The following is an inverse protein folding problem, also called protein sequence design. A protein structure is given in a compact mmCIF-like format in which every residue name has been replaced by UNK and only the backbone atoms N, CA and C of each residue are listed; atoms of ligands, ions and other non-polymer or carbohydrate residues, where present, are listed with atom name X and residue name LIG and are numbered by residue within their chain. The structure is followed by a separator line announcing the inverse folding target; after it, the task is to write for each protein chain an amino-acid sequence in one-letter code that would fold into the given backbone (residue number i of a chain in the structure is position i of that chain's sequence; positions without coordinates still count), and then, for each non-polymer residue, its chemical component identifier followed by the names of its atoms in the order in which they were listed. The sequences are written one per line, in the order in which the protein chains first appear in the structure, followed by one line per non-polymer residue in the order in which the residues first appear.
data_IF_446835363427
#
_entry.id   IF_446835363427
#
_cell.length_a   1.000
_cell.length_b   1.000
_cell.length_c   1.000
_cell.angle_alpha   90.00
_cell.angle_beta   90.00
_cell.angle_gamma   90.00
#
_symmetry.space_group_name_H-M   'P 1'
#
loop_
_entity.id
_entity.type
_entity.pdbx_description
1 polymer ?
#
# COMPACT_ATOMS: atom_id res chain seq x y z
N UNK A 1 -8.51 27.20 56.25
CA UNK A 1 -9.41 26.56 54.78
C UNK A 1 -8.44 26.38 53.86
N UNK A 2 -8.66 25.31 52.87
CA UNK A 2 -7.44 24.57 52.48
C UNK A 2 -7.49 25.31 51.18
N UNK A 3 -6.16 25.61 50.47
CA UNK A 3 -6.29 25.67 48.98
C UNK A 3 -6.27 24.30 48.07
N UNK A 4 -7.07 24.72 47.36
CA UNK A 4 -7.15 23.23 46.58
C UNK A 4 -6.49 23.42 45.67
N UNK A 5 -5.16 23.26 45.71
CA UNK A 5 -3.80 22.92 44.15
C UNK A 5 -4.33 22.35 43.33
N UNK A 6 -5.52 22.55 42.20
CA UNK A 6 -5.35 21.78 41.51
C UNK A 6 -4.00 21.33 40.00
N UNK A 7 -4.21 20.01 40.40
CA UNK A 7 -3.07 19.63 39.77
C UNK A 7 -3.58 19.38 38.18
N UNK A 8 -2.68 20.38 37.57
CA UNK A 8 -3.24 20.12 36.24
C UNK A 8 -1.65 19.22 35.68
N UNK A 9 -2.42 18.16 35.37
CA UNK A 9 -1.34 17.40 34.17
C UNK A 9 -1.78 17.85 33.23
N UNK A 10 0.50 17.80 33.18
CA UNK A 10 0.89 18.51 32.27
C UNK A 10 0.19 17.51 30.89
N UNK A 11 -0.19 18.25 29.76
CA UNK A 11 -0.03 16.96 28.60
C UNK A 11 0.71 16.41 28.07
N UNK A 12 0.42 15.47 27.47
CA UNK A 12 1.26 14.26 27.49
C UNK A 12 2.42 14.83 25.92
N UNK A 13 3.41 14.86 25.76
CA UNK A 13 4.17 15.02 24.60
C UNK A 13 3.42 14.79 23.00
N UNK A 14 2.70 14.14 23.01
CA UNK A 14 2.25 13.63 21.75
C UNK A 14 0.72 14.58 21.58
N UNK A 15 0.09 15.18 22.72
CA UNK A 15 -1.17 16.15 22.51
C UNK A 15 -0.94 16.95 21.81
N UNK A 16 0.44 17.59 22.16
CA UNK A 16 0.82 18.51 21.19
C UNK A 16 1.40 18.93 19.64
N UNK A 17 1.54 17.35 19.18
CA UNK A 17 2.20 17.10 17.86
C UNK A 17 0.72 17.18 16.76
N UNK A 18 1.21 18.56 16.00
CA UNK A 18 -0.07 18.92 15.16
C UNK A 18 0.48 18.95 13.40
N UNK A 19 -0.75 18.78 12.73
CA UNK A 19 -0.63 18.24 11.48
C UNK A 19 -1.55 19.77 10.58
N UNK A 20 -0.16 20.27 10.38
CA UNK A 20 -0.34 21.79 9.55
C UNK A 20 -0.93 21.55 8.63
N UNK A 21 -0.74 20.96 7.15
CA UNK A 21 -0.77 20.84 6.40
C UNK A 21 -1.11 19.36 6.12
N UNK A 22 -2.32 18.69 5.26
CA UNK A 22 -2.08 17.22 4.69
C UNK A 22 -3.01 17.54 3.20
N UNK A 23 -1.94 16.99 2.21
CA UNK A 23 -2.51 16.83 0.68
C UNK A 23 -2.47 15.76 0.31
N UNK A 24 -3.47 14.69 0.02
CA UNK A 24 -3.38 13.30 -0.70
C UNK A 24 -4.33 13.30 -1.89
N UNK A 25 -3.76 12.81 -2.84
CA UNK A 25 -4.17 12.62 -4.14
C UNK A 25 -3.78 11.41 -4.87
N UNK A 26 -4.45 11.17 -5.80
CA UNK A 26 -4.19 10.04 -6.94
C UNK A 26 -3.80 10.77 -8.37
N UNK A 27 -2.51 10.55 -9.44
CA UNK A 27 -2.70 11.42 -10.37
C UNK A 27 -3.76 10.89 -11.38
N UNK A 28 -3.66 12.36 -12.44
CA UNK A 28 -5.05 12.20 -13.21
C UNK A 28 -4.74 11.19 -13.87
N UNK A 29 -3.37 11.01 -14.64
CA UNK A 29 -3.57 10.59 -15.86
C UNK A 29 -4.19 8.90 -15.69
N UNK A 30 -4.42 8.40 -16.87
CA UNK A 30 -4.62 6.78 -16.97
C UNK A 30 -3.55 6.17 -16.84
N UNK A 31 -3.74 4.76 -16.34
CA UNK A 31 -2.86 3.40 -16.22
C UNK A 31 -1.86 4.13 -17.75
N UNK A 32 -0.85 3.32 -17.84
CA UNK A 32 0.11 3.49 -19.06
C UNK A 32 0.03 1.65 -19.03
N UNK A 33 -0.03 1.08 -20.60
CA UNK A 33 0.27 0.00 -20.75
C UNK A 33 1.56 0.21 -21.47
N UNK A 34 2.29 -1.04 -21.62
CA UNK A 34 3.81 -1.16 -22.54
C UNK A 34 3.55 -2.77 -23.39
N UNK A 35 3.64 -3.05 -24.02
CA UNK A 35 3.65 -4.11 -25.26
C UNK A 35 4.65 -4.50 -26.00
N UNK A 36 5.56 -3.79 -25.26
CA UNK A 36 7.06 -3.99 -26.10
C UNK A 36 7.38 -5.20 -25.94
N UNK A 37 6.90 -6.03 -25.09
CA UNK A 37 7.90 -7.23 -24.96
C UNK A 37 7.03 -8.54 -25.22
N UNK A 38 7.39 -9.51 -26.24
CA UNK A 38 6.79 -10.61 -26.88
C UNK A 38 6.57 -11.82 -25.58
N UNK A 39 7.25 -11.75 -24.22
CA UNK A 39 6.72 -12.64 -23.00
C UNK A 39 6.26 -11.73 -22.08
N UNK A 40 5.72 -10.66 -21.88
CA UNK A 40 4.71 -10.27 -20.91
C UNK A 40 4.31 -8.71 -21.56
N UNK A 41 3.09 -9.01 -20.72
CA UNK A 41 2.49 -7.17 -20.85
C UNK A 41 2.75 -6.74 -19.92
N UNK A 42 3.59 -5.30 -19.72
CA UNK A 42 3.63 -4.39 -18.59
C UNK A 42 2.43 -3.14 -19.00
N UNK A 43 2.31 -2.38 -17.58
CA UNK A 43 1.46 -1.57 -17.09
C UNK A 43 2.19 -0.92 -16.13
N UNK A 44 1.61 0.43 -15.52
CA UNK A 44 1.95 1.39 -14.79
C UNK A 44 0.61 2.16 -14.20
N UNK A 45 0.57 1.95 -13.00
CA UNK A 45 -1.15 2.89 -12.61
C UNK A 45 -0.36 4.36 -12.20
N UNK A 46 -1.25 5.09 -11.98
CA UNK A 46 -1.15 6.46 -11.44
C UNK A 46 -0.53 6.33 -9.99
N UNK A 47 0.28 7.66 -9.79
CA UNK A 47 0.81 7.74 -8.26
C UNK A 47 -0.61 7.75 -7.12
N UNK A 48 -0.78 7.13 -6.39
CA UNK A 48 -0.97 7.79 -5.09
C UNK A 48 0.37 8.06 -4.23
N UNK A 49 -0.26 9.88 -4.07
CA UNK A 49 0.29 10.82 -3.29
C UNK A 49 -0.06 10.99 -1.51
N UNK A 50 0.47 11.39 -0.40
CA UNK A 50 0.66 11.74 0.52
C UNK A 50 1.28 12.33 1.06
N UNK A 51 1.42 13.73 1.09
CA UNK A 51 2.19 14.32 1.93
C UNK A 51 1.61 14.79 3.27
N UNK A 52 2.62 15.09 4.13
CA UNK A 52 1.84 16.22 5.75
C UNK A 52 3.10 17.17 5.96
N UNK A 53 2.88 18.75 6.86
CA UNK A 53 3.30 19.07 6.99
C UNK A 53 3.20 18.94 8.46
N UNK A 54 3.97 18.58 9.38
CA UNK A 54 3.97 18.47 11.02
C UNK A 54 4.61 19.21 12.11
N UNK A 55 3.87 19.75 12.64
CA UNK A 55 5.02 20.52 14.09
C UNK A 55 5.32 19.60 15.20
N UNK A 56 5.85 18.91 15.22
CA UNK A 56 6.44 18.45 16.34
C UNK A 56 6.65 19.49 17.66
N UNK A 57 6.41 19.31 19.41
CA UNK A 57 6.50 19.95 19.92
C UNK A 57 8.20 19.84 20.35
N UNK A 58 8.85 20.84 21.30
CA UNK A 58 10.13 20.11 21.89
C UNK A 58 10.19 19.03 22.82
N UNK A 59 11.23 18.13 22.46
CA UNK A 59 11.46 17.34 22.97
C UNK A 59 12.39 17.11 24.45
N UNK A 60 11.57 16.97 25.24
CA UNK A 60 12.17 17.33 26.64
C UNK A 60 13.68 16.85 27.33
N UNK A 61 13.17 15.46 26.73
CA UNK A 61 13.94 13.83 27.72
C UNK A 61 14.98 13.32 26.30
N UNK A 62 15.91 12.73 26.10
CA UNK A 62 16.54 11.83 25.59
C UNK A 62 15.77 10.91 25.00
N UNK A 63 14.37 11.20 24.37
CA UNK A 63 13.51 10.23 23.53
C UNK A 63 13.76 10.42 21.94
N UNK A 64 13.27 9.31 21.36
CA UNK A 64 13.60 9.51 19.68
C UNK A 64 11.94 9.42 19.01
N UNK A 65 11.49 9.98 18.11
CA UNK A 65 10.37 9.96 18.52
C UNK A 65 10.53 9.77 16.38
N UNK A 66 9.68 9.51 15.93
CA UNK A 66 9.46 9.37 14.23
C UNK A 66 8.27 9.56 13.83
N UNK A 67 8.45 10.59 12.91
CA UNK A 67 6.89 10.42 12.23
C UNK A 67 7.14 10.18 10.69
N UNK A 68 6.07 9.11 10.10
CA UNK A 68 6.24 8.79 8.84
C UNK A 68 4.85 8.11 8.77
N UNK A 69 4.57 7.17 7.50
CA UNK A 69 3.81 6.71 6.71
C UNK A 69 3.74 5.07 7.12
N UNK A 70 2.46 4.99 7.45
CA UNK A 70 2.19 3.23 8.06
C UNK A 70 1.24 3.23 6.66
N UNK A 71 1.40 1.97 5.86
CA UNK A 71 0.46 1.60 4.76
C UNK A 71 -0.12 0.07 5.01
N UNK A 72 -1.36 -0.70 4.68
CA UNK A 72 -1.32 -1.78 4.61
C UNK A 72 -2.51 -1.75 3.73
N UNK A 73 -2.54 -3.44 3.05
CA UNK A 73 -3.33 -3.74 1.93
C UNK A 73 -4.61 -4.16 2.75
N UNK A 74 -6.22 -3.81 2.45
CA UNK A 74 -7.70 -4.43 3.25
C UNK A 74 -8.06 -5.32 2.10
N UNK A 75 -7.69 -5.15 1.10
CA UNK A 75 -8.15 -6.36 -0.28
C UNK A 75 -7.56 -6.35 -0.99
N UNK A 76 -6.84 -7.63 -1.43
CA UNK A 76 -6.15 -7.71 -2.88
C UNK A 76 -7.04 -8.65 -4.12
N UNK A 77 -7.79 -8.08 -5.37
CA UNK A 77 -8.24 -9.18 -6.04
C UNK A 77 -7.54 -8.89 -7.45
N UNK A 78 -6.39 -9.44 -7.71
CA UNK A 78 -5.84 -9.57 -9.03
C UNK A 78 -5.90 -10.33 -9.57
N UNK A 79 -6.74 -10.80 -10.85
CA UNK A 79 -6.54 -11.87 -11.41
C UNK A 79 -6.28 -11.43 -13.12
N UNK A 80 -5.64 -12.60 -13.70
CA UNK A 80 -5.18 -12.41 -14.97
C UNK A 80 -6.35 -13.64 -15.99
N UNK A 81 -6.55 -13.85 -16.90
CA UNK A 81 -7.53 -14.50 -17.50
C UNK A 81 -6.57 -14.97 -18.40
N UNK A 82 -7.52 -16.37 -19.13
CA UNK A 82 -6.05 -17.08 -20.31
C UNK A 82 -7.95 -17.38 -21.27
N UNK A 83 -8.28 -17.06 -21.55
CA UNK A 83 -9.58 -17.47 -22.28
C UNK A 83 -10.47 -18.51 -21.49
N UNK A 84 -10.67 -19.87 -22.83
CA UNK A 84 -11.03 -20.69 -21.72
C UNK A 84 -10.60 -21.84 -21.08
N UNK A 85 -8.68 -21.55 -21.06
CA UNK A 85 -7.76 -22.16 -20.33
C UNK A 85 -8.00 -21.65 -18.74
N UNK A 86 -8.34 -20.78 -18.01
CA UNK A 86 -8.15 -20.73 -16.86
C UNK A 86 -7.68 -19.02 -16.68
N UNK A 87 -7.77 -19.43 -14.97
CA UNK A 87 -7.71 -18.06 -14.25
C UNK A 87 -6.05 -17.71 -13.65
N UNK A 88 -5.11 -17.03 -13.39
CA UNK A 88 -4.28 -16.63 -12.61
C UNK A 88 -4.47 -16.11 -11.80
N UNK A 89 -4.20 -15.77 -10.41
CA UNK A 89 -4.34 -14.76 -9.46
C UNK A 89 -3.02 -14.84 -8.38
N UNK A 90 -3.05 -13.17 -7.89
CA UNK A 90 -2.03 -13.21 -7.01
C UNK A 90 -2.82 -13.17 -5.39
N UNK A 91 -2.95 -13.64 -4.89
CA UNK A 91 -3.44 -13.85 -3.71
C UNK A 91 -2.99 -13.64 -2.14
N UNK A 92 -3.28 -13.09 -1.09
CA UNK A 92 -3.06 -13.24 0.01
C UNK A 92 -4.24 -14.37 0.59
N UNK A 93 -3.34 -15.06 1.40
CA UNK A 93 -4.54 -16.31 1.90
C UNK A 93 -4.97 -15.80 3.11
N UNK A 94 -4.35 -15.33 4.46
CA UNK A 94 -4.23 -14.97 5.19
C UNK A 94 -5.62 -13.43 5.16
N UNK A 95 -5.57 -12.91 4.49
CA UNK A 95 -6.05 -11.68 4.40
C UNK A 95 -7.63 -11.98 3.51
N UNK A 96 -7.48 -12.52 2.51
CA UNK A 96 -8.83 -13.31 1.42
C UNK A 96 -10.05 -14.72 2.51
N UNK A 97 -8.58 -15.35 3.30
CA UNK A 97 -10.19 -15.69 4.54
C UNK A 97 -10.23 -15.30 5.90
N UNK A 98 -9.75 -13.82 5.96
CA UNK A 98 -10.50 -13.23 6.77
C UNK A 98 -9.59 -13.47 8.36
N UNK A 99 -8.43 -13.99 7.83
CA UNK A 99 -7.71 -14.64 9.30
C UNK A 99 -6.88 -13.09 9.74
N UNK A 100 -6.60 -12.65 9.05
CA UNK A 100 -6.12 -11.14 9.09
C UNK A 100 -7.40 -10.11 8.74
N UNK A 101 -7.12 -8.80 9.47
CA UNK A 101 -7.88 -7.26 8.72
C UNK A 101 -7.13 -6.41 7.23
N UNK A 102 -5.77 -6.55 7.51
CA UNK A 102 -5.10 -5.67 6.86
C UNK A 102 -3.24 -6.72 6.77
N UNK A 103 -2.91 -6.39 5.95
CA UNK A 103 -1.53 -6.96 5.64
C UNK A 103 -0.41 -5.85 5.55
N UNK A 104 0.63 -5.75 5.95
CA UNK A 104 1.91 -4.43 6.08
C UNK A 104 2.51 -4.42 4.42
N UNK A 105 2.10 -2.99 4.60
CA UNK A 105 3.02 -2.78 2.87
C UNK A 105 4.18 -1.91 2.99
N UNK A 106 4.94 -2.21 4.35
CA UNK A 106 6.41 -2.02 4.29
C UNK A 106 7.02 -2.06 3.37
N UNK A 107 8.41 -1.27 3.72
CA UNK A 107 9.30 -1.72 2.39
C UNK A 107 10.31 -3.55 2.90
N UNK A 108 9.85 -3.76 3.82
CA UNK A 108 10.03 -5.42 4.34
C UNK A 108 11.58 -5.27 5.08
N UNK A 109 11.90 -3.75 5.18
CA UNK A 109 13.03 -3.63 6.06
C UNK A 109 12.67 -2.63 7.33
N UNK A 110 12.24 -1.84 7.07
CA UNK A 110 12.15 -0.66 8.26
C UNK A 110 10.86 -0.57 8.76
N UNK A 111 10.34 -1.99 9.19
CA UNK A 111 8.56 -2.31 10.11
C UNK A 111 8.31 -0.78 10.83
N UNK A 112 7.20 -0.53 11.24
CA UNK A 112 5.96 -0.67 10.40
C UNK A 112 5.95 0.58 9.09
N UNK A 113 7.14 1.17 8.93
CA UNK A 113 7.27 1.79 8.26
C UNK A 113 7.35 1.76 6.41
N UNK A 114 6.43 2.61 5.72
CA UNK A 114 6.02 2.23 4.07
C UNK A 114 7.54 2.48 3.36
N UNK A 115 8.46 2.88 3.50
CA UNK A 115 9.64 3.56 3.63
C UNK A 115 10.60 4.49 4.49
N UNK A 116 12.13 4.94 4.10
CA UNK A 116 12.90 5.48 4.99
C UNK A 116 13.48 6.54 4.37
N UNK A 117 13.08 6.87 3.26
CA UNK A 117 13.65 7.94 2.38
C UNK A 117 12.80 9.33 2.61
N UNK A 118 11.75 9.55 2.73
CA UNK A 118 10.78 10.97 2.47
C UNK A 118 9.83 10.31 3.27
N UNK A 119 9.33 9.23 3.66
CA UNK A 119 8.32 8.86 4.30
C UNK A 119 8.60 8.55 5.90
N UNK A 120 9.35 9.13 6.26
CA UNK A 120 9.53 9.45 7.71
C UNK A 120 10.19 10.33 7.89
N UNK A 121 10.54 11.00 9.35
CA UNK A 121 11.58 12.16 9.83
C UNK A 121 11.62 11.76 11.03
N UNK A 122 12.69 11.57 11.47
CA UNK A 122 12.96 10.99 12.90
C UNK A 122 13.63 12.57 13.87
N UNK A 123 13.04 12.43 14.62
CA UNK A 123 14.02 13.83 16.13
C UNK A 123 14.39 12.92 17.26
N UNK A 124 15.64 13.21 17.51
CA UNK A 124 16.30 12.79 18.58
C UNK A 124 16.29 14.08 19.44
N UNK A 125 15.78 13.74 20.57
CA UNK A 125 15.95 14.52 21.80
C UNK A 125 16.65 14.44 22.72
N UNK A 126 17.50 15.47 23.98
CA UNK A 126 16.26 16.90 23.92
C UNK A 126 16.35 17.92 23.06
N UNK A 127 15.31 18.55 22.42
CA UNK A 127 15.09 19.67 21.53
C UNK A 127 14.45 20.65 22.55
N UNK A 128 15.13 22.34 22.29
CA UNK A 128 14.59 23.64 22.81
C UNK A 128 13.79 24.33 21.94
N UNK A 129 13.44 23.61 20.58
CA UNK A 129 12.06 24.46 19.97
C UNK A 129 11.02 23.33 19.22
N UNK A 130 9.88 23.68 18.56
CA UNK A 130 9.45 23.00 18.12
C UNK A 130 10.01 22.69 16.68
N UNK A 131 9.87 21.18 16.19
CA UNK A 131 10.02 20.88 14.80
C UNK A 131 9.37 20.92 13.68
N UNK A 132 9.39 21.62 12.87
CA UNK A 132 8.52 21.64 11.41
C UNK A 132 9.26 21.01 10.53
N UNK A 133 8.50 19.37 10.34
CA UNK A 133 8.88 18.78 9.30
C UNK A 133 7.72 18.11 8.39
N UNK A 134 8.56 17.56 7.00
CA UNK A 134 7.57 17.48 5.79
C UNK A 134 8.15 15.85 5.51
N UNK A 135 7.10 14.96 5.41
CA UNK A 135 6.92 13.56 4.96
C UNK A 135 5.98 13.35 3.96
N UNK A 136 6.58 12.73 3.32
CA UNK A 136 5.55 11.82 1.82
C UNK A 136 5.58 10.73 1.50
N UNK A 137 4.75 10.07 1.05
CA UNK A 137 5.11 8.84 -0.14
C UNK A 137 4.43 9.02 -1.10
N UNK A 138 4.90 8.20 -2.01
CA UNK A 138 3.96 7.70 -3.28
C UNK A 138 3.54 6.21 -3.42
N UNK A 139 2.79 5.86 -3.99
CA UNK A 139 2.93 4.32 -4.17
C UNK A 139 2.22 4.21 -5.34
N UNK A 140 2.37 3.07 -6.03
CA UNK A 140 1.80 2.69 -7.94
C UNK A 140 2.19 1.46 -7.87
N UNK A 141 1.40 0.93 -8.98
CA UNK A 141 1.43 -0.84 -9.17
C UNK A 141 2.04 -0.62 -10.47
N UNK A 142 3.20 -1.45 -10.88
CA UNK A 142 4.35 -1.66 -12.23
C UNK A 142 4.43 -3.21 -12.19
N UNK A 143 3.39 -4.20 -12.63
CA UNK A 143 3.83 -5.68 -12.66
C UNK A 143 3.95 -5.55 -14.44
N UNK A 144 4.45 -7.04 -14.14
CA UNK A 144 4.59 -7.57 -15.07
C UNK A 144 3.71 -8.92 -15.46
N UNK A 145 3.13 -9.08 -16.52
CA UNK A 145 2.23 -10.19 -16.47
C UNK A 145 2.08 -10.86 -18.08
N UNK A 146 2.41 -12.43 -17.52
CA UNK A 146 2.89 -13.28 -18.75
C UNK A 146 1.86 -13.44 -19.78
N UNK A 147 2.33 -13.18 -21.36
CA UNK A 147 1.38 -13.80 -22.28
C UNK A 147 0.65 -15.00 -22.46
N UNK A 148 1.25 -15.94 -22.03
CA UNK A 148 1.15 -17.64 -21.74
C UNK A 148 0.92 -17.96 -20.13
N UNK A 149 -0.03 -18.69 -20.41
CA UNK A 149 0.06 -19.34 -18.73
C UNK A 149 0.89 -19.75 -17.83
N UNK A 150 0.95 -19.14 -16.66
CA UNK A 150 2.13 -18.94 -16.17
C UNK A 150 2.67 -20.26 -15.39
N UNK A 151 2.51 -21.46 -16.02
CA UNK A 151 3.19 -22.46 -15.50
C UNK A 151 4.58 -22.90 -16.03
N UNK A 152 5.53 -21.91 -16.63
CA UNK A 152 6.65 -22.31 -17.01
C UNK A 152 6.37 -22.68 -18.71
N UNK A 153 5.48 -22.78 -18.75
CA UNK A 153 5.17 -23.81 -20.37
C UNK A 153 4.82 -22.60 -21.36
N UNK A 154 5.92 -22.11 -21.91
CA UNK A 154 5.60 -21.09 -22.99
C UNK A 154 4.25 -21.74 -24.19
N UNK A 155 3.34 -21.18 -23.95
CA UNK A 155 1.65 -21.60 -24.81
C UNK A 155 2.75 -20.32 -26.28
N UNK A 156 2.42 -20.97 -27.16
CA UNK A 156 2.18 -20.65 -28.85
C UNK A 156 0.55 -21.05 -28.96
N UNK A 157 0.01 -19.83 -28.96
CA UNK A 157 -0.35 -18.95 -29.22
C UNK A 157 -0.39 -18.05 -27.97
N UNK A 158 -0.21 -16.84 -27.59
CA UNK A 158 -0.39 -15.71 -26.31
C UNK A 158 -1.98 -15.97 -25.86
N UNK A 159 -2.00 -15.98 -24.83
CA UNK A 159 -3.31 -16.69 -23.78
C UNK A 159 -3.83 -15.71 -23.22
N UNK A 160 -3.51 -14.97 -22.91
CA UNK A 160 -4.10 -13.76 -21.79
C UNK A 160 -4.66 -12.94 -22.95
N UNK A 161 -6.02 -12.26 -21.83
CA UNK A 161 -7.51 -12.68 -22.33
C UNK A 161 -7.94 -10.98 -21.45
N UNK A 162 -7.64 -10.99 -20.27
CA UNK A 162 -8.05 -10.05 -19.50
C UNK A 162 -7.12 -9.76 -18.37
N UNK A 163 -6.86 -8.33 -17.88
CA UNK A 163 -6.54 -8.55 -16.40
C UNK A 163 -7.62 -7.32 -15.55
N UNK A 164 -8.04 -8.15 -14.52
CA UNK A 164 -8.60 -7.26 -13.64
C UNK A 164 -8.00 -6.95 -12.18
N UNK A 165 -7.82 -5.88 -11.55
CA UNK A 165 -7.63 -5.53 -10.43
C UNK A 165 -8.35 -4.51 -9.24
N UNK A 166 -8.58 -5.41 -8.30
CA UNK A 166 -9.05 -3.83 -7.20
C UNK A 166 -8.68 -3.83 -5.99
N UNK A 167 -8.04 -3.16 -5.22
CA UNK A 167 -7.37 -3.13 -3.95
C UNK A 167 -7.39 -1.83 -3.60
N UNK A 168 -7.42 -2.63 -2.56
CA UNK A 168 -8.01 -0.95 -1.07
C UNK A 168 -6.64 -1.42 -0.01
N UNK A 169 -6.42 0.13 0.57
CA UNK A 169 -5.74 0.24 1.30
C UNK A 169 -5.80 1.45 2.43
N UNK A 170 -5.11 1.50 3.72
CA UNK A 170 -5.33 2.31 4.63
C UNK A 170 -4.35 2.90 5.00
N UNK A 171 -4.13 3.95 4.88
CA UNK A 171 -2.72 4.73 5.01
C UNK A 171 -2.94 5.62 6.21
N UNK A 172 -2.06 5.47 7.16
CA UNK A 172 -1.34 6.45 8.44
C UNK A 172 -0.67 6.99 8.31
N UNK A 173 -0.80 8.43 9.24
CA UNK A 173 0.32 9.36 9.51
C UNK A 173 0.46 9.30 11.10
N UNK A 174 1.43 8.90 11.31
CA UNK A 174 1.80 8.39 12.75
C UNK A 174 3.10 8.91 13.19
N UNK A 175 3.06 9.62 14.51
CA UNK A 175 4.40 9.46 15.36
C UNK A 175 4.84 8.71 16.56
N UNK A 176 5.48 7.85 16.43
CA UNK A 176 6.34 6.84 17.37
C UNK A 176 7.46 7.45 18.01
N UNK A 177 7.26 6.99 19.23
CA UNK A 177 8.50 6.82 20.27
C UNK A 177 9.52 5.42 19.99
N UNK A 178 10.49 5.59 19.64
CA UNK A 178 11.34 4.52 19.22
C UNK A 178 11.91 3.38 20.88
N UNK A 179 11.94 3.95 21.37
CA UNK A 179 11.98 3.33 22.86
C UNK A 179 11.08 2.08 23.67
N UNK A 180 9.96 2.99 23.56
CA UNK A 180 8.30 2.68 24.10
C UNK A 180 7.64 1.82 23.25
N UNK A 181 7.71 1.71 21.87
CA UNK A 181 6.81 1.30 20.65
C UNK A 181 5.24 2.68 20.92
N UNK A 182 5.58 3.44 21.47
CA UNK A 182 4.00 4.34 21.88
C UNK A 182 3.51 4.54 20.56
N UNK A 183 2.44 4.92 19.96
CA UNK A 183 2.28 5.58 18.65
C UNK A 183 1.07 5.75 18.91
N UNK A 184 0.89 7.73 18.36
CA UNK A 184 0.31 8.13 18.21
C UNK A 184 -0.40 8.28 16.65
N UNK A 185 -1.13 8.10 16.15
CA UNK A 185 -2.42 8.35 15.20
C UNK A 185 -2.34 9.92 15.08
N UNK A 186 -2.18 9.94 14.09
CA UNK A 186 -2.13 11.73 13.58
C UNK A 186 -3.35 12.07 12.47
N UNK A 187 -3.20 10.70 11.27
CA UNK A 187 -4.29 10.99 10.50
C UNK A 187 -4.56 9.71 9.42
N UNK A 188 -5.70 9.32 9.36
CA UNK A 188 -5.94 8.23 8.83
C UNK A 188 -7.01 8.29 7.09
N UNK A 189 -5.99 7.73 5.74
CA UNK A 189 -6.53 8.12 4.79
C UNK A 189 -6.49 6.56 3.95
N UNK A 190 -8.31 6.51 3.68
CA UNK A 190 -8.64 5.12 2.38
C UNK A 190 -8.34 5.66 1.10
N UNK A 191 -7.97 4.90 0.35
CA UNK A 191 -7.56 4.50 -1.39
C UNK A 191 -7.72 3.19 -1.99
N UNK A 192 -7.77 3.35 -3.10
CA UNK A 192 -7.99 1.71 -3.69
C UNK A 192 -7.58 2.58 -5.33
N UNK A 193 -7.44 1.24 -5.39
CA UNK A 193 -7.01 1.05 -7.34
C UNK A 193 -7.64 0.14 -7.93
N UNK A 194 -8.32 0.83 -8.82
CA UNK A 194 -9.18 0.04 -9.89
C UNK A 194 -8.60 -0.36 -11.26
N UNK A 195 -8.21 -1.49 -11.84
CA UNK A 195 -7.96 -1.23 -13.36
C UNK A 195 -8.48 -3.01 -14.00
N UNK A 196 -9.20 -2.41 -15.46
CA UNK A 196 -9.36 -3.35 -15.89
C UNK A 196 -8.73 -3.09 -17.45
N UNK A 197 -8.00 -4.81 -18.18
CA UNK A 197 -7.47 -4.58 -19.27
C UNK A 197 -8.23 -5.59 -20.24
N UNK A 198 -8.55 -5.30 -21.24
CA UNK A 198 -9.16 -6.24 -22.38
C UNK A 198 -8.08 -6.74 -23.10
N UNK A 199 -7.59 -7.28 -23.53
CA UNK A 199 -6.74 -8.54 -24.61
C UNK A 199 -7.11 -8.87 -25.21
N UNK A 200 -6.45 -8.71 -26.51
CA UNK A 200 -6.89 -9.54 -27.94
C UNK A 200 -5.61 -10.63 -28.28
N UNK A 201 -5.47 -11.65 -27.95
CA UNK A 201 -4.64 -12.08 -27.99
C UNK A 201 -4.31 -12.60 -29.46
N UNK A 202 -5.00 -12.67 -30.45
CA UNK A 202 -5.01 -12.44 -32.29
C UNK A 202 -4.60 -11.61 -32.70
N UNK A 203 -4.68 -10.10 -31.99
CA UNK A 203 -4.01 -9.16 -32.68
C UNK A 203 -2.34 -8.72 -32.51
N UNK A 204 -2.14 -8.56 -33.16
CA UNK A 204 -0.33 -8.04 -33.54
C UNK A 204 0.15 -7.21 -32.01
N UNK A 205 1.26 -7.53 -31.16
CA UNK A 205 1.80 -7.32 -30.68
C UNK A 205 2.01 -5.37 -30.47
N UNK A 206 1.58 -5.12 -29.79
CA UNK A 206 1.94 -3.73 -29.70
C UNK A 206 -0.12 -3.06 -30.19
N UNK A 207 -0.98 -3.96 -29.76
CA UNK A 207 -2.37 -3.67 -30.67
C UNK A 207 -3.65 -4.71 -29.82
N UNK A 208 -3.11 -4.93 -28.87
CA UNK A 208 -3.74 -6.38 -28.57
C UNK A 208 -4.70 -5.66 -27.26
N UNK A 209 -3.95 -4.61 -26.27
CA UNK A 209 -4.98 -4.37 -25.12
C UNK A 209 -5.76 -3.22 -25.23
N UNK A 210 -6.80 -3.06 -24.41
CA UNK A 210 -7.33 -1.76 -24.27
C UNK A 210 -7.73 -1.40 -22.87
N UNK A 211 -7.51 -0.46 -22.50
CA UNK A 211 -7.38 -0.17 -21.12
C UNK A 211 -9.00 0.12 -20.81
N UNK A 212 -9.86 -0.18 -19.88
CA UNK A 212 -11.19 -0.47 -19.98
C UNK A 212 -11.74 0.55 -18.27
N UNK A 213 -13.08 0.89 -18.39
CA UNK A 213 -13.06 1.64 -16.98
C UNK A 213 -12.83 0.99 -15.52
N UNK A 214 -12.33 1.56 -14.17
CA UNK A 214 -12.44 3.61 -14.53
C UNK A 214 -10.71 3.74 -15.17
N UNK A 215 -11.41 4.80 -16.05
CA UNK A 215 -9.59 5.50 -16.83
C UNK A 215 -9.29 6.50 -15.52
N UNK A 216 -10.08 6.90 -14.62
CA UNK A 216 -9.27 8.06 -13.83
C UNK A 216 -9.51 7.31 -12.38
N UNK A 217 -8.89 7.13 -11.85
CA UNK A 217 -9.04 6.26 -10.63
C UNK A 217 -9.77 7.67 -9.48
N UNK A 218 -10.78 7.36 -8.35
CA UNK A 218 -11.12 7.52 -6.96
C UNK A 218 -9.98 8.13 -6.39
N UNK A 219 -10.76 9.73 -5.51
CA UNK A 219 -9.36 10.45 -5.07
C UNK A 219 -9.69 9.86 -3.78
N UNK A 220 -8.50 9.83 -2.90
CA UNK A 220 -8.40 9.22 -1.82
C UNK A 220 -9.00 10.24 -0.51
N UNK A 221 -9.41 9.47 0.74
CA UNK A 221 -10.52 9.79 1.24
C UNK A 221 -9.76 9.90 2.63
N UNK A 222 -9.72 11.41 3.41
CA UNK A 222 -8.80 11.70 4.53
C UNK A 222 -10.49 11.02 5.55
N UNK A 223 -10.07 10.19 6.52
CA UNK A 223 -10.94 10.02 7.04
C UNK A 223 -11.20 11.34 8.47
N UNK A 224 -12.21 11.94 9.17
CA UNK A 224 -13.15 12.52 10.03
C UNK A 224 -12.34 12.37 11.19
N UNK A 225 -12.26 10.62 11.68
CA UNK A 225 -11.77 10.25 12.59
C UNK A 225 -10.85 9.02 12.11
N UNK A 226 -9.86 8.74 13.06
CA UNK A 226 -8.75 8.05 12.60
C UNK A 226 -9.25 7.00 12.96
N UNK A 227 -8.86 5.61 12.54
CA UNK A 227 -8.88 4.47 12.55
C UNK A 227 -7.65 3.50 13.32
N UNK A 228 -8.09 2.41 14.47
CA UNK A 228 -7.09 1.84 15.11
C UNK A 228 -6.00 1.15 13.52
N UNK A 229 -4.76 0.99 13.98
CA UNK A 229 -4.12 0.35 13.29
C UNK A 229 -3.95 -1.18 13.46
N UNK A 230 -4.26 -2.28 12.59
CA UNK A 230 -4.71 -3.67 12.77
C UNK A 230 -2.83 -3.83 13.11
N UNK A 231 -3.21 -4.62 14.10
CA UNK A 231 -1.72 -5.10 14.44
C UNK A 231 -0.65 -5.95 13.95
N UNK A 232 -1.38 -6.74 12.69
CA UNK A 232 -0.86 -7.49 11.49
C UNK A 232 -0.59 -6.46 10.62
N UNK A 233 -0.63 -5.28 10.81
CA UNK A 233 -0.04 -4.53 9.56
C UNK A 233 1.24 -3.53 10.33
N UNK A 234 1.15 -3.84 11.34
CA UNK A 234 2.60 -2.99 11.83
C UNK A 234 3.62 -4.22 11.90
N UNK A 235 3.56 -5.46 11.57
CA UNK A 235 4.65 -6.26 12.04
C UNK A 235 4.79 -7.47 10.76
N UNK A 236 5.99 -8.57 9.92
CA UNK A 236 6.21 -9.06 9.11
C UNK A 236 5.23 -9.77 9.32
N UNK A 237 4.57 -10.24 7.77
CA UNK A 237 5.14 -10.33 6.61
C UNK A 237 4.62 -8.52 6.03
N UNK A 238 5.09 -8.47 4.88
CA UNK A 238 4.71 -7.64 4.03
C UNK A 238 4.17 -7.82 2.83
N UNK A 239 3.21 -7.36 2.56
CA UNK A 239 1.87 -7.70 1.59
C UNK A 239 2.94 -8.92 0.06
N UNK A 240 3.96 -7.93 -0.15
CA UNK A 240 5.23 -8.81 -1.46
C UNK A 240 5.53 -9.85 -1.06
N UNK A 241 5.87 -10.31 0.47
CA UNK A 241 6.58 -10.96 1.26
C UNK A 241 5.51 -12.34 1.12
N UNK A 242 4.31 -11.71 1.78
CA UNK A 242 3.08 -12.95 1.60
C UNK A 242 2.50 -13.36 0.78
N UNK A 243 2.16 -12.57 -0.24
CA UNK A 243 1.64 -12.70 -1.91
C UNK A 243 2.16 -13.77 -2.60
N UNK A 244 1.11 -14.85 -3.08
CA UNK A 244 1.53 -15.68 -3.97
C UNK A 244 0.44 -15.51 -5.23
N UNK A 245 1.27 -16.41 -6.33
CA UNK A 245 0.75 -16.61 -7.50
C UNK A 245 -0.01 -17.84 -7.35
N UNK A 246 -1.12 -18.31 -7.55
CA UNK A 246 -1.90 -19.57 -7.86
C UNK A 246 -2.48 -19.13 -9.82
N UNK A 247 -2.63 -20.33 -10.16
CA UNK A 247 -2.93 -20.81 -11.53
C UNK A 247 -4.33 -21.78 -10.72
N UNK A 248 -5.28 -21.38 -11.45
CA UNK A 248 -6.54 -22.34 -11.44
C UNK A 248 -6.84 -22.89 -13.33
N UNK A 249 -6.66 -23.88 -13.32
CA UNK A 249 -6.90 -23.96 -14.70
C UNK A 249 -8.55 -24.57 -15.04
N UNK A 250 -9.26 -24.04 -16.31
CA UNK A 250 -10.58 -24.77 -16.45
C UNK A 250 -10.94 -26.30 -16.53
N UNK A 251 -9.66 -27.20 -16.21
CA UNK A 251 -9.81 -28.91 -15.78
C UNK A 251 -8.53 -28.95 -15.21
N UNK A 252 -9.24 -29.65 -14.05
CA UNK A 252 -8.20 -29.99 -13.02
C UNK A 252 -7.79 -29.62 -11.88
N UNK A 253 -6.53 -29.54 -11.08
CA UNK A 253 -6.39 -29.05 -9.79
C UNK A 253 -5.46 -27.90 -9.98
N UNK A 254 -5.53 -26.77 -8.84
CA UNK A 254 -4.96 -25.52 -8.94
C UNK A 254 -3.81 -25.76 -8.56
N UNK A 255 -3.15 -24.76 -9.02
CA UNK A 255 -1.33 -24.86 -8.82
C UNK A 255 -0.75 -23.69 -8.29
N UNK A 256 0.25 -23.68 -7.27
CA UNK A 256 1.30 -22.69 -6.66
C UNK A 256 1.85 -22.78 -7.36
N UNK A 257 2.29 -21.12 -8.64
CA UNK A 257 3.02 -20.67 -9.34
C UNK A 257 4.43 -20.22 -8.75
N UNK A 258 4.10 -19.23 -7.69
CA UNK A 258 4.64 -18.54 -7.13
C UNK A 258 4.51 -18.91 -5.59
N UNK A 259 5.31 -20.11 -4.85
CA UNK A 259 4.71 -19.63 -3.54
C UNK A 259 5.22 -18.55 -2.40
N UNK A 260 4.37 -17.91 -1.44
CA UNK A 260 4.88 -17.02 -0.40
C UNK A 260 6.31 -17.11 -0.10
N UNK A 261 6.68 -15.96 0.31
CA UNK A 261 8.57 -15.90 0.65
C UNK A 261 8.49 -16.85 2.60
N UNK A 262 7.08 -16.62 2.89
CA UNK A 262 6.53 -16.38 4.28
C UNK A 262 5.40 -17.66 4.30
#
# INVERSE_FOLDING_TARGET
MGCMQSVRVKPNFYENIAVLQLNTSIDSNPTVIDELSSVVLRYRTPYFRATARVKVPPVAGKEIWTVGWIQACNQMDFFNYYGEQGVSSWELPELKNGHIQAISDSDGVNYPWYGCTTEMYTIVGPTNRSTTLMVSMNDNFSPSVTWSIPTGTLSSPPLLSSIRRDQRFTTWLVAMNESTAEMVLLRTIRWKMQLAIDVDPQKPLGQRTRLLEPLTQEQPEVLTKNEPIPPNALVKPNANGAQMLIWRPASGESVIVIPSKY
#
